data_IF_457691986547
#
_entry.id   IF_457691986547
#
_cell.length_a   1.000
_cell.length_b   1.000
_cell.length_c   1.000
_cell.angle_alpha   90.00
_cell.angle_beta   90.00
_cell.angle_gamma   90.00
#
_symmetry.space_group_name_H-M   'P 1'
#
loop_
_entity.id
_entity.type
_entity.pdbx_description
1 polymer ?
#
# COMPACT_ATOMS: atom_id res chain seq x y z
N UNK A 1 11.46 14.17 12.34
CA UNK A 1 12.62 15.02 13.58
C UNK A 1 13.39 13.66 14.45
N UNK A 2 14.47 14.11 14.87
CA UNK A 2 15.83 12.98 15.59
C UNK A 2 15.33 12.36 16.68
N UNK A 3 13.85 12.60 17.40
CA UNK A 3 12.73 11.07 17.94
C UNK A 3 12.21 10.44 17.29
N UNK A 4 12.03 10.34 16.06
CA UNK A 4 11.63 9.11 15.08
C UNK A 4 12.61 8.42 14.54
N UNK A 5 13.98 8.68 14.39
CA UNK A 5 15.24 7.71 14.45
C UNK A 5 16.13 7.27 15.81
N UNK A 6 15.53 7.83 16.51
CA UNK A 6 16.35 7.37 17.52
C UNK A 6 16.06 5.43 18.14
N UNK A 7 14.59 4.63 17.85
CA UNK A 7 14.72 4.14 17.96
C UNK A 7 14.85 2.81 17.05
N UNK A 8 15.30 3.48 15.84
CA UNK A 8 16.16 2.41 14.68
C UNK A 8 17.62 2.67 14.55
N UNK A 9 18.08 3.25 15.57
CA UNK A 9 19.59 3.29 15.76
C UNK A 9 20.72 1.99 16.66
N UNK A 10 21.51 1.86 16.81
CA UNK A 10 22.28 1.83 15.52
C UNK A 10 21.74 1.42 14.08
N UNK A 11 22.34 1.34 13.03
CA UNK A 11 21.43 0.94 11.58
C UNK A 11 21.98 -0.14 11.70
N UNK A 12 23.01 -0.47 11.92
CA UNK A 12 23.70 -1.51 11.81
C UNK A 12 22.46 -3.13 12.31
N UNK A 13 21.67 -2.79 13.08
CA UNK A 13 20.88 -3.71 13.84
C UNK A 13 19.62 -4.11 12.66
N UNK A 14 19.52 -2.88 11.82
CA UNK A 14 18.33 -2.86 10.90
C UNK A 14 18.83 -4.29 10.30
N UNK A 15 17.90 -5.37 9.68
CA UNK A 15 17.36 -6.22 8.59
C UNK A 15 17.44 -6.20 7.60
N UNK A 16 17.66 -6.87 6.72
CA UNK A 16 17.50 -6.23 5.30
C UNK A 16 17.09 -7.81 4.34
N UNK A 17 15.98 -7.57 3.67
CA UNK A 17 15.54 -9.25 2.84
C UNK A 17 16.75 -10.12 2.50
N UNK A 18 16.38 -11.54 2.60
CA UNK A 18 17.09 -12.27 1.83
C UNK A 18 17.18 -12.05 0.47
N UNK A 19 18.79 -12.49 -0.04
CA UNK A 19 19.06 -12.90 -1.36
C UNK A 19 18.07 -14.23 -1.68
N UNK A 20 17.47 -13.87 -2.83
CA UNK A 20 17.36 -15.39 -3.02
C UNK A 20 18.36 -15.27 -4.43
N UNK A 21 18.91 -16.74 -4.62
CA UNK A 21 19.90 -16.64 -5.99
C UNK A 21 18.60 -17.21 -6.77
N UNK A 22 19.13 -16.71 -8.44
CA UNK A 22 17.84 -16.70 -9.25
C UNK A 22 16.72 -16.21 -9.73
N UNK A 23 16.47 -15.35 -8.23
CA UNK A 23 14.96 -14.68 -8.02
C UNK A 23 14.49 -14.20 -9.15
N UNK A 24 15.45 -13.67 -10.29
CA UNK A 24 15.04 -12.84 -11.60
C UNK A 24 15.12 -13.63 -12.73
N UNK A 25 15.35 -14.99 -12.71
CA UNK A 25 15.12 -16.26 -13.56
C UNK A 25 13.97 -16.35 -14.13
N UNK A 26 12.75 -15.56 -13.59
CA UNK A 26 11.49 -15.80 -13.51
C UNK A 26 10.64 -14.73 -13.82
N UNK A 27 11.29 -13.41 -13.51
CA UNK A 27 11.00 -12.21 -13.40
C UNK A 27 10.40 -11.65 -15.46
N UNK A 28 9.46 -11.19 -15.48
CA UNK A 28 9.69 -10.55 -17.56
C UNK A 28 10.44 -9.44 -17.13
N UNK A 29 11.61 -9.31 -18.24
CA UNK A 29 12.01 -9.04 -19.13
C UNK A 29 11.60 -6.88 -18.39
N UNK A 30 10.13 -6.80 -19.44
CA UNK A 30 9.57 -5.90 -18.99
C UNK A 30 9.48 -5.09 -17.22
N UNK A 31 9.14 -6.02 -16.35
CA UNK A 31 8.95 -6.09 -14.50
C UNK A 31 10.76 -5.89 -14.31
N UNK A 32 12.00 -6.46 -14.97
CA UNK A 32 12.81 -6.11 -14.54
C UNK A 32 13.08 -4.65 -15.43
N UNK A 33 13.09 -4.08 -16.33
CA UNK A 33 13.81 -3.06 -17.49
C UNK A 33 13.25 -1.42 -16.90
N UNK A 34 11.82 -1.64 -16.70
CA UNK A 34 11.17 -0.05 -16.46
C UNK A 34 11.85 0.51 -14.72
N UNK A 35 11.83 -0.22 -14.00
CA UNK A 35 12.25 -0.18 -12.60
C UNK A 35 13.98 0.62 -12.20
N UNK A 36 13.51 2.16 -12.52
CA UNK A 36 14.23 2.84 -12.37
C UNK A 36 15.47 3.00 -11.04
N UNK A 37 14.41 2.04 -10.14
CA UNK A 37 15.71 1.83 -8.82
C UNK A 37 16.58 0.60 -8.72
N UNK A 38 16.65 -0.25 -10.07
CA UNK A 38 17.84 -1.46 -9.93
C UNK A 38 19.03 -0.83 -9.53
N UNK A 39 19.80 -1.56 -8.87
CA UNK A 39 21.00 -1.83 -8.87
C UNK A 39 21.55 0.01 -8.35
N UNK A 40 20.78 0.59 -7.40
CA UNK A 40 21.23 1.71 -6.64
C UNK A 40 22.92 1.85 -6.01
N UNK A 41 23.41 0.35 -6.66
CA UNK A 41 24.74 0.05 -6.48
C UNK A 41 25.28 1.03 -4.21
N UNK A 42 24.11 0.38 -3.90
CA UNK A 42 24.57 1.31 -2.45
C UNK A 42 25.18 -0.27 -1.80
N UNK A 43 26.44 0.20 -0.33
CA UNK A 43 26.67 -0.83 0.30
C UNK A 43 25.69 -1.20 1.29
N UNK A 44 26.18 -2.18 2.29
CA UNK A 44 25.48 -2.97 2.90
C UNK A 44 24.98 -1.90 4.12
N UNK A 45 26.03 -1.13 4.46
CA UNK A 45 25.84 0.16 6.07
C UNK A 45 24.70 1.54 4.99
N UNK A 46 24.76 1.74 3.58
CA UNK A 46 23.61 2.38 3.07
C UNK A 46 22.63 1.44 2.91
N UNK A 47 22.12 0.42 2.55
CA UNK A 47 21.13 -0.18 2.68
C UNK A 47 20.77 -0.48 4.17
N UNK A 48 21.16 -0.67 5.31
CA UNK A 48 20.64 -0.61 6.45
C UNK A 48 20.63 0.96 7.08
N UNK A 49 20.95 1.50 6.43
CA UNK A 49 20.30 3.45 6.74
C UNK A 49 18.89 3.62 6.07
N UNK A 50 19.41 3.16 4.79
CA UNK A 50 17.91 3.79 3.90
C UNK A 50 16.49 2.81 4.83
N UNK A 51 16.64 1.46 4.80
CA UNK A 51 15.49 1.11 5.97
C UNK A 51 15.26 1.18 6.95
N UNK A 52 16.07 1.71 7.89
CA UNK A 52 15.77 2.42 9.58
C UNK A 52 15.43 3.95 9.32
N UNK A 53 15.92 4.68 8.17
CA UNK A 53 15.15 5.91 7.55
C UNK A 53 13.41 5.34 6.81
N UNK A 54 12.95 4.57 6.32
CA UNK A 54 12.17 4.24 6.21
C UNK A 54 11.08 4.29 6.97
N UNK A 55 11.23 3.31 8.57
CA UNK A 55 11.31 2.97 9.19
C UNK A 55 10.97 4.35 10.21
N UNK A 56 11.69 5.08 10.35
CA UNK A 56 11.89 6.18 10.63
C UNK A 56 10.34 6.79 10.20
N UNK A 57 10.37 7.38 8.74
CA UNK A 57 9.38 7.63 8.45
C UNK A 57 8.20 7.08 8.91
N UNK A 58 7.76 6.08 8.79
CA UNK A 58 6.93 5.33 8.72
C UNK A 58 6.07 5.97 10.44
N UNK A 59 7.01 5.17 11.43
CA UNK A 59 7.12 6.06 12.65
C UNK A 59 6.59 7.84 12.54
N UNK A 60 7.07 8.52 11.91
CA UNK A 60 6.20 9.55 11.95
C UNK A 60 5.02 10.13 11.33
N UNK A 61 4.84 9.22 10.40
CA UNK A 61 3.89 9.23 9.62
C UNK A 61 2.44 8.66 10.84
N UNK A 62 3.55 7.69 11.61
CA UNK A 62 1.87 7.35 12.45
C UNK A 62 1.74 8.27 13.69
N UNK A 63 2.74 8.87 14.10
CA UNK A 63 2.27 9.48 15.09
C UNK A 63 1.76 10.90 14.18
N UNK A 64 1.63 11.24 13.09
CA UNK A 64 0.62 12.39 12.70
C UNK A 64 -0.48 12.08 12.16
N UNK A 65 -0.72 10.52 12.26
CA UNK A 65 -2.03 9.83 12.02
C UNK A 65 -2.87 9.97 13.44
N UNK A 66 -2.04 9.55 14.37
CA UNK A 66 -2.61 9.70 15.46
C UNK A 66 -3.06 11.63 15.98
N UNK A 67 -2.70 12.22 15.77
CA UNK A 67 -2.83 13.63 15.86
C UNK A 67 -3.96 13.86 14.90
N UNK A 68 -4.62 13.60 13.71
CA UNK A 68 -5.63 13.64 13.36
C UNK A 68 -6.41 13.32 13.67
N UNK A 69 -6.76 11.62 14.10
CA UNK A 69 -7.41 10.89 14.78
C UNK A 69 -7.77 11.47 16.17
N UNK A 70 -6.93 12.30 16.70
CA UNK A 70 -7.21 12.76 18.09
C UNK A 70 -8.17 13.98 17.90
N UNK A 71 -7.81 14.84 16.95
CA UNK A 71 -8.79 15.94 16.45
C UNK A 71 -10.14 16.24 15.71
N UNK A 72 -10.32 14.54 14.95
CA UNK A 72 -11.51 14.09 14.64
C UNK A 72 -12.55 13.97 16.55
N UNK A 73 -11.79 13.23 17.29
CA UNK A 73 -12.35 12.97 17.85
C UNK A 73 -13.09 14.20 19.14
N UNK A 74 -11.79 15.39 19.09
CA UNK A 74 -11.94 16.06 19.52
C UNK A 74 -13.36 17.37 19.40
N UNK A 75 -13.09 17.10 18.08
CA UNK A 75 -14.64 17.88 17.04
C UNK A 75 -15.86 17.36 17.24
N UNK A 76 -16.09 15.86 18.14
CA UNK A 76 -17.43 15.08 18.16
C UNK A 76 -17.64 14.77 16.77
N UNK A 77 -17.02 14.36 15.66
CA UNK A 77 -17.52 14.69 14.43
C UNK A 77 -17.18 12.89 14.30
N UNK A 78 -16.70 11.81 15.09
CA UNK A 78 -16.32 11.08 14.70
C UNK A 78 -17.28 10.08 14.50
N UNK A 79 -18.27 10.36 15.05
CA UNK A 79 -19.70 8.78 14.63
C UNK A 79 -20.31 9.91 13.24
N UNK A 80 -19.68 10.66 12.68
CA UNK A 80 -20.37 10.90 11.35
C UNK A 80 -19.21 11.04 9.96
N UNK A 81 -18.08 10.48 10.54
CA UNK A 81 -16.96 10.76 9.88
C UNK A 81 -16.32 9.19 9.20
N UNK A 82 -16.37 8.83 7.76
CA UNK A 82 -15.11 8.04 7.06
C UNK A 82 -13.75 8.02 7.67
N UNK A 83 -13.40 7.65 7.99
CA UNK A 83 -12.14 7.40 8.28
C UNK A 83 -11.44 6.28 7.07
N UNK A 84 -10.63 6.58 6.14
CA UNK A 84 -9.55 5.72 4.95
C UNK A 84 -8.33 5.65 5.04
N UNK A 85 -7.59 4.82 5.28
CA UNK A 85 -6.15 4.62 5.63
C UNK A 85 -5.53 4.26 4.21
N UNK A 86 -4.56 4.28 2.83
CA UNK A 86 -4.33 3.91 1.94
C UNK A 86 -2.90 4.23 1.35
N UNK A 87 -2.36 4.02 1.22
CA UNK A 87 -1.03 4.83 -0.09
C UNK A 87 -1.52 4.53 -1.73
N UNK A 88 -0.66 5.34 -2.02
CA UNK A 88 -0.73 5.00 -3.42
C UNK A 88 0.27 4.59 -4.41
N UNK A 89 0.90 3.44 -3.69
CA UNK A 89 1.90 2.65 -3.88
C UNK A 89 2.42 2.26 -2.87
N UNK A 90 3.18 0.84 -2.47
CA UNK A 90 4.26 0.53 -1.98
C UNK A 90 5.63 0.79 -1.94
N UNK A 91 6.80 0.05 -1.68
CA UNK A 91 8.09 0.74 -1.28
C UNK A 91 9.45 -0.49 -1.21
N UNK A 92 10.05 -0.88 -2.50
CA UNK A 92 11.08 -1.78 -2.28
C UNK A 92 12.28 -1.24 -0.95
N UNK A 93 12.59 -2.26 0.07
CA UNK A 93 13.95 -1.77 0.51
C UNK A 93 14.87 -2.94 0.51
N UNK A 94 14.78 -3.53 -0.54
CA UNK A 94 15.73 -4.77 -1.48
C UNK A 94 15.26 -5.72 -1.65
N UNK A 95 14.36 -5.85 -1.43
CA UNK A 95 13.53 -7.25 -2.04
C UNK A 95 13.84 -6.85 -3.68
N UNK A 96 13.90 -8.21 -4.15
CA UNK A 96 14.42 -9.11 -5.66
C UNK A 96 15.45 -7.83 -6.03
N UNK A 97 16.57 -7.41 -5.34
CA UNK A 97 17.70 -6.34 -5.34
C UNK A 97 16.83 -4.65 -5.84
N UNK A 98 15.69 -4.79 -5.83
CA UNK A 98 14.65 -3.92 -6.24
C UNK A 98 14.70 -2.39 -4.95
N UNK A 99 15.37 -1.30 -5.05
CA UNK A 99 14.52 -0.14 -3.95
C UNK A 99 13.91 1.06 -4.74
N UNK A 100 13.08 1.27 -3.44
CA UNK A 100 12.26 2.32 -4.17
C UNK A 100 11.01 2.20 -4.45
N UNK A 101 10.48 2.72 -5.52
CA UNK A 101 8.83 2.29 -6.35
C UNK A 101 9.02 1.95 -8.03
N UNK A 102 7.81 1.56 -7.90
CA UNK A 102 7.73 1.94 -9.61
C UNK A 102 8.28 0.22 -10.11
N UNK A 103 7.83 -0.50 -9.55
CA UNK A 103 7.70 -2.38 -9.92
C UNK A 103 6.00 -2.43 -9.90
N UNK A 104 5.64 -3.96 -10.79
CA UNK A 104 4.47 -4.48 -10.45
C UNK A 104 4.53 -5.51 -9.76
N UNK A 105 5.48 -5.87 -8.66
CA UNK A 105 5.85 -6.50 -7.44
C UNK A 105 4.77 -6.51 -6.60
N UNK A 106 4.60 -7.00 -5.35
CA UNK A 106 3.67 -6.77 -4.37
C UNK A 106 4.06 -5.31 -3.25
N UNK A 107 5.27 -5.83 -3.26
CA UNK A 107 6.11 -4.67 -2.10
C UNK A 107 5.50 -3.37 -3.05
N UNK A 108 5.57 -3.04 -3.86
CA UNK A 108 5.01 -1.65 -5.07
C UNK A 108 3.71 -1.65 -5.18
N UNK A 109 3.24 -2.90 -5.75
CA UNK A 109 1.81 -2.81 -5.90
C UNK A 109 0.95 -2.87 -5.18
N UNK A 110 0.85 -3.61 -4.17
CA UNK A 110 -0.25 -3.88 -2.78
C UNK A 110 0.13 -3.24 -2.13
N UNK A 111 -1.06 -1.88 -1.24
CA UNK A 111 -0.40 -1.33 -0.61
C UNK A 111 -2.04 -1.77 0.57
N UNK A 112 -1.66 -1.22 1.86
CA UNK A 112 -2.87 -1.39 2.71
C UNK A 112 -4.09 -0.10 2.55
N UNK A 113 -5.49 -0.99 2.92
CA UNK A 113 -6.60 -0.59 3.03
C UNK A 113 -7.53 -0.69 4.21
N UNK A 114 -7.52 0.43 4.90
CA UNK A 114 -8.33 0.20 6.19
C UNK A 114 -9.67 1.40 5.66
N UNK A 115 -10.58 0.53 6.08
CA UNK A 115 -12.11 1.79 5.48
C UNK A 115 -13.07 1.66 7.17
N UNK A 116 -13.28 2.54 8.19
CA UNK A 116 -13.94 2.45 8.68
C UNK A 116 -14.96 3.52 9.19
N UNK A 117 -16.08 2.99 8.98
CA UNK A 117 -17.33 3.24 8.77
C UNK A 117 -18.40 3.44 10.31
N UNK A 118 -18.84 4.93 10.50
CA UNK A 118 -19.28 4.35 12.03
C UNK A 118 -20.67 3.56 11.84
N UNK A 119 -20.53 2.78 12.97
CA UNK A 119 -21.33 1.56 13.42
C UNK A 119 -20.99 0.63 12.52
N UNK A 120 -20.31 0.28 11.72
CA UNK A 120 -19.80 -0.96 11.19
C UNK A 120 -19.07 -1.80 12.37
N UNK A 121 -19.07 -3.37 12.32
CA UNK A 121 -17.90 -3.89 12.53
C UNK A 121 -16.95 -4.72 12.32
N UNK A 122 -15.55 -4.29 13.18
CA UNK A 122 -14.45 -4.88 12.28
C UNK A 122 -14.03 -5.87 12.07
N UNK A 123 -13.43 -6.48 11.35
CA UNK A 123 -13.61 -7.24 10.27
C UNK A 123 -12.34 -7.10 9.26
N UNK A 124 -11.54 -8.27 8.27
CA UNK A 124 -10.85 -8.75 7.27
C UNK A 124 -11.43 -9.15 6.15
N UNK A 125 -11.46 -8.58 5.63
CA UNK A 125 -11.47 -8.87 3.33
C UNK A 125 -10.33 -9.73 3.11
N UNK A 126 -10.23 -10.32 2.49
CA UNK A 126 -9.15 -10.97 1.99
C UNK A 126 -9.37 -11.05 0.62
N UNK A 127 -10.55 -10.45 0.10
CA UNK A 127 -11.19 -10.33 -1.58
C UNK A 127 -10.03 -8.96 -2.07
N UNK A 128 -9.79 -9.22 -3.48
CA UNK A 128 -8.88 -8.55 -4.27
C UNK A 128 -9.81 -6.96 -4.24
N UNK A 129 -9.57 -6.17 -4.08
CA UNK A 129 -9.78 -4.58 -4.65
C UNK A 129 -8.70 -3.70 -5.59
N UNK A 130 -9.09 -2.38 -6.27
CA UNK A 130 -7.94 -1.79 -7.20
C UNK A 130 -8.50 -0.12 -6.21
N UNK A 131 -7.00 0.42 -6.52
CA UNK A 131 -7.57 2.00 -5.85
C UNK A 131 -8.52 2.82 -6.74
N UNK A 132 -8.93 2.53 -7.74
CA UNK A 132 -9.66 2.96 -8.89
C UNK A 132 -10.98 3.06 -7.86
N UNK A 133 -11.75 1.51 -7.07
CA UNK A 133 -12.58 1.42 -6.65
C UNK A 133 -13.29 2.16 -5.25
N UNK A 134 -12.07 2.48 -4.63
CA UNK A 134 -12.42 4.11 -3.62
C UNK A 134 -13.33 4.99 -3.78
N UNK A 135 -13.26 5.63 -5.16
CA UNK A 135 -14.30 6.49 -5.50
C UNK A 135 -15.81 5.97 -5.76
N UNK A 136 -16.19 5.18 -6.47
CA UNK A 136 -17.62 4.82 -6.03
C UNK A 136 -18.05 4.41 -4.74
N UNK A 137 -17.18 3.46 -4.18
CA UNK A 137 -17.60 3.10 -2.64
C UNK A 137 -17.73 4.44 -1.71
N UNK A 138 -16.98 5.41 -1.96
CA UNK A 138 -17.37 6.42 -0.95
C UNK A 138 -18.33 7.31 -1.65
N UNK A 139 -18.16 7.07 -2.98
CA UNK A 139 -20.03 7.75 -3.30
C UNK A 139 -21.40 7.14 -2.82
N UNK A 140 -21.31 5.81 -2.74
CA UNK A 140 -22.36 4.75 -2.27
C UNK A 140 -22.08 5.47 -0.80
N UNK A 141 -21.02 5.23 0.08
CA UNK A 141 -21.48 4.78 1.57
C UNK A 141 -21.78 6.82 1.88
N UNK A 142 -21.50 7.89 1.19
CA UNK A 142 -22.05 8.60 1.40
C UNK A 142 -23.48 9.14 0.77
N UNK A 143 -24.10 8.27 0.01
CA UNK A 143 -25.32 8.84 -0.13
C UNK A 143 -25.35 9.59 -1.56
N UNK A 144 -24.52 9.47 -2.08
CA UNK A 144 -23.95 10.33 -3.76
C UNK A 144 -24.60 9.37 -4.79
N UNK A 145 -24.92 10.09 -6.19
CA UNK A 145 -25.59 8.95 -6.98
C UNK A 145 -24.06 8.51 -7.91
N UNK A 146 -24.31 7.41 -8.11
CA UNK A 146 -23.59 6.89 -9.44
C UNK A 146 -22.57 7.66 -10.46
N UNK A 147 -21.54 7.53 -10.51
CA UNK A 147 -20.71 8.03 -11.67
C UNK A 147 -21.00 7.17 -12.60
N UNK A 148 -21.79 7.13 -14.09
CA UNK A 148 -21.48 5.93 -14.85
C UNK A 148 -20.07 5.82 -15.51
N UNK A 149 -19.31 6.61 -15.69
CA UNK A 149 -17.94 6.82 -16.29
C UNK A 149 -16.82 6.09 -15.63
N UNK A 150 -17.34 5.64 -14.03
CA UNK A 150 -16.31 5.12 -12.97
C UNK A 150 -16.10 3.52 -13.68
N UNK A 151 -14.61 3.13 -13.47
CA UNK A 151 -14.13 1.68 -14.18
C UNK A 151 -14.51 1.00 -12.92
N UNK A 152 -14.05 1.26 -11.22
CA UNK A 152 -14.30 1.06 -10.05
C UNK A 152 -15.38 0.46 -9.84
N UNK A 153 -15.21 -0.72 -9.09
CA UNK A 153 -16.60 -1.38 -8.71
C UNK A 153 -16.56 -0.92 -6.98
N UNK A 154 -18.02 -1.04 -6.50
CA UNK A 154 -18.18 -0.44 -5.51
C UNK A 154 -18.31 -1.53 -4.34
N UNK A 155 -17.25 -1.39 -3.10
CA UNK A 155 -16.71 -2.58 -2.49
C UNK A 155 -17.71 -2.73 -1.37
N UNK A 156 -18.65 -1.27 -1.08
CA UNK A 156 -19.08 -1.35 0.03
C UNK A 156 -19.94 -2.24 0.76
N UNK A 157 -19.94 -3.47 0.27
CA UNK A 157 -20.98 -4.71 0.89
C UNK A 157 -19.68 -5.56 1.25
N UNK A 158 -18.22 -5.35 1.16
CA UNK A 158 -17.57 -6.01 2.14
C UNK A 158 -17.37 -5.33 3.51
N UNK A 159 -18.02 -4.03 3.34
CA UNK A 159 -18.33 -4.23 5.17
C UNK A 159 -19.07 -4.72 5.85
N UNK A 160 -19.57 -5.01 5.35
CA UNK A 160 -21.05 -5.77 5.99
C UNK A 160 -21.03 -7.26 6.08
N UNK A 161 -20.24 -7.88 4.43
CA UNK A 161 -19.67 -9.23 4.05
C UNK A 161 -18.11 -9.33 4.09
N UNK A 162 -17.39 -9.93 5.15
CA UNK A 162 -16.05 -10.02 4.44
C UNK A 162 -15.47 -10.65 3.52
N UNK A 163 -16.66 -11.93 3.09
CA UNK A 163 -16.40 -12.75 2.03
C UNK A 163 -16.92 -12.52 1.07
N UNK A 164 -17.66 -11.48 0.83
CA UNK A 164 -17.92 -10.73 -0.15
C UNK A 164 -16.96 -10.31 -1.31
N UNK A 165 -16.78 -10.96 -2.26
CA UNK A 165 -15.67 -10.21 -3.75
C UNK A 165 -16.66 -9.89 -4.83
N UNK A 166 -15.90 -8.72 -5.70
CA UNK A 166 -16.52 -7.90 -6.80
C UNK A 166 -15.57 -8.44 -7.90
N UNK A 167 -14.60 -8.68 -7.52
CA UNK A 167 -13.29 -9.58 -8.94
C UNK A 167 -12.79 -10.72 -8.48
N UNK A 168 -12.66 -11.10 -9.92
CA UNK A 168 -11.60 -12.33 -9.45
C UNK A 168 -9.89 -12.33 -9.46
N UNK A 169 -9.61 -11.03 -10.49
CA UNK A 169 -8.47 -10.66 -10.34
C UNK A 169 -8.11 -8.93 -10.20
N UNK A 170 -6.74 -8.35 -10.24
CA UNK A 170 -6.55 -6.86 -9.75
C UNK A 170 -5.79 -6.58 -10.78
N UNK A 171 -5.59 -5.97 -11.36
CA UNK A 171 -5.08 -5.18 -12.58
C UNK A 171 -4.23 -3.85 -12.21
N UNK A 172 -2.84 -3.78 -12.44
CA UNK A 172 -1.79 -2.91 -12.59
C UNK A 172 -1.67 -2.60 -13.65
N UNK A 173 -0.94 -1.55 -13.71
CA UNK A 173 -0.29 -0.81 -15.09
C UNK A 173 1.29 -0.22 -14.46
N UNK A 174 2.20 -0.72 -15.36
CA UNK A 174 3.42 0.19 -15.41
C UNK A 174 2.82 1.47 -15.82
N UNK A 175 4.00 1.94 -15.38
CA UNK A 175 4.29 4.06 -16.32
C UNK A 175 5.06 3.80 -17.93
N UNK A 176 4.20 4.13 -18.35
CA UNK A 176 4.09 4.31 -20.20
C UNK A 176 3.76 2.45 -20.66
N UNK A 177 2.45 2.10 -19.98
CA UNK A 177 2.30 0.61 -20.47
C UNK A 177 3.11 0.25 -21.14
N UNK A 178 4.52 -0.11 -20.18
CA UNK A 178 5.74 -1.13 -20.28
C UNK A 178 5.76 -2.57 -19.74
N UNK A 179 4.56 -2.32 -18.96
CA UNK A 179 4.04 -3.64 -18.27
C UNK A 179 3.14 -3.81 -17.93
N UNK A 180 2.06 -5.15 -17.68
CA UNK A 180 0.86 -5.08 -16.94
C UNK A 180 0.98 -6.19 -16.31
N UNK A 181 0.24 -6.18 -14.64
CA UNK A 181 -0.22 -6.74 -13.31
C UNK A 181 -1.29 -7.47 -13.58
N UNK A 182 -1.26 -9.10 -13.36
CA UNK A 182 -2.92 -9.21 -13.17
C UNK A 182 -2.65 -9.80 -11.91
N UNK A 183 -3.73 -9.73 -10.97
CA UNK A 183 -2.93 -10.65 -9.65
C UNK A 183 -4.55 -11.32 -9.88
N UNK A 184 -4.35 -12.37 -9.63
CA UNK A 184 -5.47 -13.35 -8.86
C UNK A 184 -5.23 -14.37 -7.72
N UNK A 185 -6.01 -14.11 -6.66
CA UNK A 185 -6.06 -15.69 -5.74
C UNK A 185 -4.15 -15.52 -5.33
N UNK A 186 -3.64 -16.25 -5.68
CA UNK A 186 -1.99 -16.71 -4.73
C UNK A 186 -1.30 -16.13 -5.65
N UNK A 187 -1.64 -15.59 -6.98
CA UNK A 187 -0.91 -15.61 -8.23
C UNK A 187 -0.78 -14.25 -8.51
#
# INVERSE_FOLDING_TARGET
PKKYYEPFLPYSKMKLPPKIEGDWDDIPKPGINYCTSLNMKMDIRKQKKAVGGYYASVAFVDAQVGKVMAALKASGQEDNTIVIFTSDHGFHLGEHDFWAKVSLLDESSQVPLIISVPGKQPAVCHSLTELLDLYPTLSSLCGLPAQPRLQGIDISRMLDDPNHTVRKAAFSVAPMRKGFLLREDDW
#
